data_IF_055719482742
#
_entry.id   IF_055719482742
#
_cell.length_a   1.000
_cell.length_b   1.000
_cell.length_c   1.000
_cell.angle_alpha   90.00
_cell.angle_beta   90.00
_cell.angle_gamma   90.00
#
_symmetry.space_group_name_H-M   'P 1'
#
loop_
_entity.id
_entity.type
_entity.pdbx_description
1 polymer ?
#
# COMPACT_ATOMS: atom_id res chain seq x y z
N UNK A 1 19.27 23.10 0.89
CA UNK A 1 18.68 22.16 2.25
C UNK A 1 18.00 21.53 1.66
N UNK A 2 18.43 20.21 1.99
CA UNK A 2 17.22 18.93 2.14
C UNK A 2 16.10 18.67 2.28
N UNK A 3 14.85 18.89 1.97
CA UNK A 3 13.94 18.68 2.23
C UNK A 3 13.13 17.44 2.27
N UNK A 4 12.70 17.81 3.88
CA UNK A 4 11.85 16.23 4.47
C UNK A 4 11.11 15.98 3.51
N UNK A 5 10.85 14.74 2.63
CA UNK A 5 9.69 14.27 2.18
C UNK A 5 8.77 13.57 3.14
N UNK A 6 7.11 13.67 2.51
CA UNK A 6 6.44 13.42 3.66
C UNK A 6 5.61 12.01 3.01
N UNK A 7 5.67 10.56 3.33
CA UNK A 7 5.13 9.60 2.63
C UNK A 7 4.23 9.51 3.74
N UNK A 8 2.43 9.20 2.79
CA UNK A 8 1.74 8.81 3.42
C UNK A 8 0.76 7.69 3.05
N UNK A 9 0.79 6.75 4.31
CA UNK A 9 0.20 5.29 4.34
C UNK A 9 -1.37 5.58 4.16
N UNK A 10 -2.14 4.71 3.46
CA UNK A 10 -3.42 5.02 3.78
C UNK A 10 -4.49 3.27 3.63
N UNK A 11 -2.94 2.63 4.42
CA UNK A 11 -3.77 0.89 3.98
C UNK A 11 -4.96 0.89 5.16
N UNK A 12 -5.02 1.60 6.21
CA UNK A 12 -6.36 1.40 7.18
C UNK A 12 -7.51 2.24 6.49
N UNK A 13 -7.44 2.90 5.76
CA UNK A 13 -8.85 3.63 4.92
C UNK A 13 -9.46 2.31 3.99
N UNK A 14 -8.51 1.30 3.92
CA UNK A 14 -9.02 0.01 3.20
C UNK A 14 -9.74 -0.61 3.99
N UNK A 15 -9.26 -0.63 5.33
CA UNK A 15 -9.22 -1.22 6.76
C UNK A 15 -11.20 -0.95 7.06
N UNK A 16 -11.04 0.53 7.40
CA UNK A 16 -12.62 0.87 7.81
C UNK A 16 -13.63 0.52 6.87
N UNK A 17 -13.08 0.92 5.25
CA UNK A 17 -14.19 0.14 4.40
C UNK A 17 -14.87 -1.27 4.31
N UNK A 18 -13.61 -1.81 4.61
CA UNK A 18 -14.32 -3.70 4.21
C UNK A 18 -14.80 -3.78 5.65
N UNK A 19 -14.72 -3.08 7.28
CA UNK A 19 -15.66 -3.25 8.42
C UNK A 19 -16.82 -3.15 7.70
N UNK A 20 -17.34 -1.75 7.53
CA UNK A 20 -18.46 -1.64 6.67
C UNK A 20 -19.49 -2.21 5.61
N UNK A 21 -18.36 -3.23 5.30
CA UNK A 21 -18.82 -3.53 3.95
C UNK A 21 -19.32 -2.73 3.08
N UNK A 22 -18.93 -1.89 2.43
CA UNK A 22 -19.48 -0.78 1.94
C UNK A 22 -18.52 -0.22 1.07
N UNK A 23 -18.33 0.81 -0.24
CA UNK A 23 -17.15 1.22 -0.97
C UNK A 23 -17.02 2.17 -0.58
N UNK A 24 -17.08 3.15 0.50
CA UNK A 24 -16.04 4.09 1.31
C UNK A 24 -16.12 3.65 2.91
N UNK A 25 -15.65 4.28 3.52
CA UNK A 25 -14.28 5.08 2.74
C UNK A 25 -13.23 4.66 1.93
N UNK A 26 -13.19 5.77 0.88
CA UNK A 26 -12.14 5.30 -0.39
C UNK A 26 -10.66 5.21 -0.35
N UNK A 27 -10.10 4.33 -0.53
CA UNK A 27 -8.78 4.52 -0.74
C UNK A 27 -8.14 5.58 -1.36
N UNK A 28 -8.76 5.07 -2.67
CA UNK A 28 -8.38 6.14 -3.91
C UNK A 28 -8.38 7.66 -3.69
N UNK A 29 -9.70 8.16 -2.69
CA UNK A 29 -10.28 9.34 -2.39
C UNK A 29 -9.45 9.70 -1.23
N UNK A 30 -8.62 9.07 -0.42
CA UNK A 30 -7.91 9.57 0.27
C UNK A 30 -6.18 9.75 -0.17
N UNK A 31 -5.79 8.90 -0.92
CA UNK A 31 -4.41 9.06 -1.81
C UNK A 31 -4.43 10.19 -2.30
N UNK A 32 -5.79 10.68 -2.51
CA UNK A 32 -5.83 11.72 -4.04
C UNK A 32 -6.06 13.35 -2.59
N UNK A 33 -6.33 12.89 -1.49
CA UNK A 33 -6.91 14.18 -0.79
C UNK A 33 -5.19 13.86 0.15
N UNK A 34 -4.51 13.16 0.16
CA UNK A 34 -3.11 13.17 0.71
C UNK A 34 -2.27 14.11 -0.47
N UNK A 35 -2.30 13.59 -1.90
CA UNK A 35 -1.76 14.23 -2.72
C UNK A 35 -1.95 16.02 -3.15
N UNK A 36 -3.20 16.20 -2.88
CA UNK A 36 -3.74 17.55 -2.75
C UNK A 36 -3.40 18.56 -1.65
N UNK A 37 -2.84 17.84 -0.21
CA UNK A 37 -2.56 18.24 0.98
C UNK A 37 -0.88 18.46 1.06
N UNK A 38 -0.26 17.84 -0.26
CA UNK A 38 1.56 17.88 -0.10
C UNK A 38 1.97 17.21 -0.20
N UNK A 39 1.38 16.14 0.02
CA UNK A 39 2.21 14.56 0.05
C UNK A 39 3.21 14.76 -1.05
N UNK A 40 4.36 13.75 -0.73
CA UNK A 40 5.52 13.89 -1.30
C UNK A 40 5.19 12.18 -2.39
N UNK A 41 4.34 11.67 -1.29
CA UNK A 41 4.73 9.72 -1.43
C UNK A 41 2.96 9.08 -1.26
N UNK A 42 2.60 8.29 -2.06
CA UNK A 42 1.70 7.56 -1.22
C UNK A 42 1.52 6.31 -0.84
N UNK A 43 1.63 5.58 0.31
CA UNK A 43 2.52 3.53 0.27
C UNK A 43 0.92 3.08 0.38
N UNK A 44 0.53 2.22 0.08
CA UNK A 44 0.37 1.14 0.34
C UNK A 44 0.42 0.01 0.49
N UNK A 45 0.01 -1.23 1.15
CA UNK A 45 0.34 -2.56 1.60
C UNK A 45 -0.28 -3.68 0.31
N UNK A 46 -0.36 -4.28 -0.17
CA UNK A 46 -1.14 -5.13 -1.00
C UNK A 46 -0.56 -6.61 -0.12
N UNK A 47 -1.73 -7.20 0.93
CA UNK A 47 -1.44 -8.38 1.68
C UNK A 47 -1.86 -9.67 1.01
N UNK A 48 -1.35 -10.61 1.05
CA UNK A 48 -1.22 -11.65 0.80
C UNK A 48 -2.48 -11.67 1.05
N UNK A 49 -3.35 -11.88 2.13
CA UNK A 49 -4.76 -11.81 2.60
C UNK A 49 -5.70 -11.22 2.35
N UNK A 50 -5.34 -9.89 1.78
CA UNK A 50 -6.13 -8.81 1.22
C UNK A 50 -7.05 -8.31 1.87
N UNK A 51 -6.45 -8.30 3.77
CA UNK A 51 -7.74 -8.11 4.67
C UNK A 51 -7.63 -6.09 4.50
N UNK A 52 -6.88 -5.64 3.75
CA UNK A 52 -7.44 -3.87 3.57
C UNK A 52 -7.38 -3.50 1.77
N UNK A 53 -6.18 -3.45 1.23
CA UNK A 53 -5.66 -2.92 -0.01
C UNK A 53 -6.23 -4.64 -0.89
N UNK A 54 -7.04 -4.21 -2.08
CA UNK A 54 -7.10 -5.12 -2.84
C UNK A 54 -7.10 -4.17 -4.54
N UNK A 55 -6.67 -5.62 -5.58
CA UNK A 55 -5.92 -5.20 -6.98
C UNK A 55 -7.02 -3.78 -7.03
N UNK A 56 -7.91 -3.82 -7.11
CA UNK A 56 -8.75 -2.66 -7.54
C UNK A 56 -8.66 -1.67 -7.08
N UNK A 57 -8.08 -1.55 -5.73
CA UNK A 57 -7.69 -0.24 -5.32
C UNK A 57 -6.48 -0.09 -6.12
N UNK A 58 -5.33 -0.83 -5.76
CA UNK A 58 -4.09 -0.41 -6.51
C UNK A 58 -4.26 -0.03 -7.57
N UNK A 59 -5.16 -0.56 -8.43
CA UNK A 59 -5.22 -0.05 -10.17
C UNK A 59 -5.91 1.24 -10.25
N UNK A 60 -6.58 1.27 -9.69
CA UNK A 60 -7.34 2.70 -9.32
C UNK A 60 -6.56 3.94 -8.79
N UNK A 61 -5.76 3.55 -7.92
CA UNK A 61 -4.78 4.77 -6.87
C UNK A 61 -3.97 4.97 -8.51
N UNK A 62 -2.81 3.79 -8.77
CA UNK A 62 -1.69 3.86 -9.82
C UNK A 62 -2.41 4.94 -10.97
N UNK A 63 -3.13 4.52 -11.23
CA UNK A 63 -4.17 5.27 -12.83
C UNK A 63 -4.18 6.58 -12.20
N UNK A 64 -4.85 7.20 -11.24
CA UNK A 64 -5.16 8.23 -10.88
C UNK A 64 -4.02 9.68 -10.08
N UNK A 65 -3.24 8.84 -9.57
CA UNK A 65 -2.03 9.42 -8.77
C UNK A 65 -1.20 10.28 -9.38
N UNK A 66 -0.93 11.38 -9.33
CA UNK A 66 0.30 11.97 -9.88
C UNK A 66 1.43 12.16 -9.17
N UNK A 67 1.96 11.92 -7.64
CA UNK A 67 2.68 11.79 -6.86
C UNK A 67 3.52 9.96 -7.11
N UNK A 68 4.48 9.93 -6.45
CA UNK A 68 4.63 8.66 -6.41
C UNK A 68 3.91 7.74 -5.59
N UNK A 69 3.61 6.38 -6.39
CA UNK A 69 3.00 5.05 -5.03
C UNK A 69 4.04 4.48 -4.91
N UNK A 70 4.46 3.83 -3.73
CA UNK A 70 5.14 2.97 -3.35
C UNK A 70 4.44 1.76 -2.53
N UNK A 71 4.75 0.55 -3.73
CA UNK A 71 3.93 -0.53 -3.33
C UNK A 71 4.73 -1.36 -2.19
N UNK A 72 3.86 -1.95 -1.23
CA UNK A 72 4.72 -2.39 -0.22
C UNK A 72 4.36 -3.96 -0.64
N UNK A 73 4.83 -4.76 -1.01
CA UNK A 73 4.16 -6.74 -0.77
C UNK A 73 5.11 -7.60 -0.16
N UNK A 74 4.85 -8.65 -0.21
CA UNK A 74 5.53 -10.09 0.65
C UNK A 74 6.40 -10.21 -0.70
N UNK A 75 7.55 -10.67 -0.29
CA UNK A 75 8.70 -11.49 -1.29
C UNK A 75 8.09 -12.70 -1.47
N UNK A 76 7.42 -13.07 -1.98
CA UNK A 76 6.37 -13.89 -2.72
C UNK A 76 6.44 -13.98 -4.75
N UNK A 77 5.93 -15.10 -5.33
CA UNK A 77 6.00 -14.79 -6.55
C UNK A 77 4.84 -14.21 -7.23
N UNK A 78 3.61 -14.61 -6.27
CA UNK A 78 2.55 -13.90 -6.36
C UNK A 78 2.52 -12.49 -6.24
N UNK A 79 3.08 -11.85 -5.37
CA UNK A 79 2.87 -10.74 -5.88
C UNK A 79 4.26 -9.70 -6.55
N UNK A 80 5.59 -10.40 -6.49
CA UNK A 80 6.60 -9.74 -7.71
C UNK A 80 5.62 -9.91 -9.39
N UNK A 81 4.34 -10.84 -9.48
CA UNK A 81 4.42 -10.69 -10.80
C UNK A 81 2.75 -9.53 -10.68
N UNK A 82 2.27 -9.19 -10.08
CA UNK A 82 1.38 -8.54 -9.05
C UNK A 82 2.25 -7.24 -9.68
N UNK A 83 3.27 -7.02 -8.90
CA UNK A 83 4.07 -5.45 -8.98
C UNK A 83 4.46 -5.52 -10.61
N UNK A 84 4.87 -6.43 -11.44
CA UNK A 84 5.34 -6.26 -12.57
C UNK A 84 4.19 -6.25 -13.32
N UNK A 85 2.99 -6.44 -13.03
CA UNK A 85 1.73 -6.11 -14.11
C UNK A 85 1.86 -4.78 -13.82
N UNK A 86 1.41 -4.18 -12.43
CA UNK A 86 1.15 -2.89 -12.39
C UNK A 86 2.48 -1.47 -12.27
N UNK A 87 3.11 -2.29 -12.46
CA UNK A 87 4.36 -1.01 -12.15
C UNK A 87 4.75 0.47 -11.83
N UNK A 88 4.42 0.00 -10.57
CA UNK A 88 4.45 1.44 -9.55
C UNK A 88 5.76 1.80 -9.61
N UNK A 89 6.06 3.34 -9.03
CA UNK A 89 7.15 4.11 -9.45
C UNK A 89 8.23 2.92 -8.25
N UNK A 90 8.02 3.05 -7.46
CA UNK A 90 8.71 2.08 -6.32
C UNK A 90 7.71 1.16 -5.44
N UNK A 91 8.66 -0.22 -5.37
CA UNK A 91 8.44 -1.62 -4.59
C UNK A 91 8.78 -1.47 -3.10
N UNK A 92 8.47 -1.91 -2.25
CA UNK A 92 9.51 -2.45 -0.97
C UNK A 92 8.89 -3.33 -0.62
N UNK A 93 9.39 -4.45 -0.22
CA UNK A 93 9.85 -5.76 0.02
C UNK A 93 9.73 -5.81 1.37
N UNK A 94 8.43 -5.88 2.25
CA UNK A 94 8.21 -5.78 3.39
C UNK A 94 7.54 -7.52 3.86
N UNK A 95 7.78 -7.78 5.31
CA UNK A 95 7.07 -8.93 5.86
C UNK A 95 6.22 -8.76 6.82
N UNK A 96 4.85 -9.70 6.21
CA UNK A 96 3.79 -9.65 6.67
C UNK A 96 3.93 -10.28 8.35
N UNK A 97 3.26 -9.77 9.32
CA UNK A 97 3.12 -10.41 10.29
C UNK A 97 2.53 -11.81 10.59
N UNK A 98 1.74 -12.23 9.73
CA UNK A 98 1.63 -13.69 9.02
C UNK A 98 2.48 -14.73 8.95
N UNK A 99 3.39 -14.24 8.60
CA UNK A 99 4.51 -14.91 8.17
C UNK A 99 5.96 -14.60 8.91
N UNK A 100 5.20 -13.81 10.12
CA UNK A 100 6.96 -13.92 10.98
C UNK A 100 6.47 -14.93 12.27
N UNK A 101 7.23 -15.91 12.07
CA UNK A 101 7.66 -17.30 13.38
C UNK A 101 8.67 -16.55 13.70
N UNK A 102 8.93 -15.47 14.78
CA UNK A 102 10.00 -15.45 15.60
C UNK A 102 10.46 -16.50 16.27
N UNK A 103 11.35 -17.01 16.31
CA UNK A 103 12.13 -17.90 17.26
C UNK A 103 13.03 -17.16 17.93
N UNK A 104 12.20 -16.05 17.39
CA UNK A 104 12.80 -16.03 17.03
C UNK A 104 13.33 -15.34 17.03
N UNK A 105 13.36 -15.25 17.00
CA UNK A 105 14.24 -14.77 16.55
C UNK A 105 14.31 -14.36 17.06
N UNK A 106 14.27 -14.43 16.90
CA UNK A 106 14.47 -14.21 16.50
C UNK A 106 15.42 -14.16 16.53
N UNK A 107 15.68 -13.62 17.16
CA UNK A 107 15.85 -13.62 17.15
C UNK A 107 16.19 -13.12 16.42
N UNK A 108 16.55 -13.41 17.48
CA UNK A 108 16.74 -13.43 16.47
C UNK A 108 16.73 -13.08 16.51
#
# INVERSE_FOLDING_TARGET
MKKIRLGVNIDHVATVRNARGEIYPSPLRAALIAQRSGADSVTIHLREDRRHINELDLKQIKSNLKIPLNLEIAATNEMLKIAIKHKPPFICIAVSYTHLTLPTNREV
#
